data_IF_943725313331
#
_entry.id   IF_943725313331
#
_cell.length_a   1.000
_cell.length_b   1.000
_cell.length_c   1.000
_cell.angle_alpha   90.00
_cell.angle_beta   90.00
_cell.angle_gamma   90.00
#
_symmetry.space_group_name_H-M   'P 1'
#
loop_
_entity.id
_entity.type
_entity.pdbx_description
1 polymer ?
#
# COMPACT_ATOMS: atom_id res chain seq x y z
N UNK A 1 -17.22 -4.19 -13.90
CA UNK A 1 -15.62 -4.15 -13.84
C UNK A 1 -15.90 -4.74 -12.14
N UNK A 2 -15.02 -5.64 -12.04
CA UNK A 2 -14.76 -6.51 -10.23
C UNK A 2 -14.11 -5.41 -9.61
N UNK A 3 -14.48 -5.18 -8.02
CA UNK A 3 -14.05 -4.73 -7.23
C UNK A 3 -12.55 -4.58 -6.87
N UNK A 4 -12.01 -5.87 -7.27
CA UNK A 4 -10.44 -6.25 -6.93
C UNK A 4 -9.63 -5.45 -8.41
N UNK A 5 -10.30 -5.13 -9.63
CA UNK A 5 -9.30 -4.70 -10.29
C UNK A 5 -8.90 -3.30 -10.00
N UNK A 6 -9.41 -2.81 -9.30
CA UNK A 6 -9.43 -1.22 -8.68
C UNK A 6 -7.87 -1.15 -7.78
N UNK A 7 -7.32 -2.18 -7.32
CA UNK A 7 -6.26 -2.76 -6.80
C UNK A 7 -5.10 -2.55 -7.16
N UNK A 8 -4.19 -3.02 -6.33
CA UNK A 8 -2.46 -3.62 -6.68
C UNK A 8 -1.88 -3.81 -5.14
N UNK A 9 -1.48 -4.94 -5.15
CA UNK A 9 -0.44 -5.28 -4.15
C UNK A 9 1.04 -4.59 -3.92
N UNK A 10 1.30 -4.66 -3.32
CA UNK A 10 2.88 -4.69 -2.88
C UNK A 10 3.68 -5.06 -1.10
N UNK A 11 4.36 -5.42 -1.48
CA UNK A 11 4.96 -6.26 -0.84
C UNK A 11 6.01 -5.08 0.36
N UNK A 12 6.28 -4.88 1.69
CA UNK A 12 7.08 -4.24 2.40
C UNK A 12 7.42 -5.09 3.42
N UNK A 13 8.48 -5.55 3.24
CA UNK A 13 9.37 -6.58 4.31
C UNK A 13 8.45 -7.63 4.35
N UNK A 14 7.91 -8.42 5.65
CA UNK A 14 6.84 -9.40 5.84
C UNK A 14 5.31 -8.85 5.96
N UNK A 15 5.14 -8.12 5.30
CA UNK A 15 3.84 -7.18 5.28
C UNK A 15 3.06 -7.19 3.51
N UNK A 16 2.38 -7.72 3.32
CA UNK A 16 1.54 -6.97 2.42
C UNK A 16 0.30 -6.02 2.16
N UNK A 17 0.65 -5.17 1.48
CA UNK A 17 -0.54 -3.74 1.63
C UNK A 17 -1.29 -4.16 0.28
N UNK A 18 -2.46 -3.89 0.53
CA UNK A 18 -3.74 -4.03 -1.13
C UNK A 18 -4.06 -2.34 -1.08
N UNK A 19 -3.43 -1.53 -2.38
CA UNK A 19 -3.44 -0.58 -2.42
C UNK A 19 -4.52 -0.29 -3.65
N UNK A 20 -5.55 1.27 -3.53
CA UNK A 20 -6.01 1.42 -4.77
C UNK A 20 -5.24 2.14 -5.65
N UNK A 21 -5.36 1.45 -7.26
CA UNK A 21 -4.47 1.93 -7.98
C UNK A 21 -4.14 3.57 -8.23
N UNK A 22 -5.30 4.22 -7.73
CA UNK A 22 -5.18 6.14 -7.98
C UNK A 22 -4.29 6.81 -6.94
N UNK A 23 -3.24 5.48 -5.89
CA UNK A 23 -2.06 5.93 -5.22
C UNK A 23 -0.88 5.68 -5.86
N UNK A 24 -0.18 6.06 -6.28
CA UNK A 24 1.16 5.83 -7.27
C UNK A 24 2.57 6.55 -6.72
N UNK A 25 3.40 5.57 -6.79
CA UNK A 25 5.16 6.17 -6.76
C UNK A 25 4.88 6.39 -5.06
N UNK A 26 4.23 5.25 -4.37
CA UNK A 26 3.93 5.42 -2.75
C UNK A 26 5.62 4.99 -2.44
N UNK A 27 5.89 5.86 -1.11
CA UNK A 27 7.11 5.92 -0.33
C UNK A 27 6.83 5.22 1.24
N UNK A 28 7.21 4.76 1.75
CA UNK A 28 7.10 4.24 2.77
C UNK A 28 7.98 4.77 4.24
N UNK A 29 7.35 6.16 4.46
CA UNK A 29 8.25 7.38 5.63
C UNK A 29 8.60 6.81 7.02
N UNK A 30 7.48 5.75 7.40
CA UNK A 30 7.55 5.71 8.84
C UNK A 30 6.84 3.84 8.90
N UNK A 31 7.43 3.28 10.35
CA UNK A 31 6.53 1.84 10.64
C UNK A 31 6.79 2.12 12.02
N UNK A 32 5.67 1.90 13.29
CA UNK A 32 5.36 1.90 14.23
C UNK A 32 4.33 0.46 14.55
N UNK A 33 3.75 0.34 16.18
CA UNK A 33 3.15 -0.38 16.35
C UNK A 33 1.43 -0.62 16.32
N UNK A 34 0.93 0.21 15.79
CA UNK A 34 -0.19 0.46 14.49
C UNK A 34 -0.01 -0.13 13.05
N UNK A 35 1.23 0.16 12.45
CA UNK A 35 0.95 0.32 11.35
C UNK A 35 2.67 1.16 10.61
N UNK A 36 2.02 0.84 9.11
CA UNK A 36 3.04 1.87 8.35
C UNK A 36 2.28 2.66 7.77
N UNK A 37 3.13 3.94 7.76
CA UNK A 37 2.69 5.21 6.87
C UNK A 37 3.39 5.70 5.25
N UNK A 38 2.75 6.13 4.31
CA UNK A 38 3.17 6.38 3.60
C UNK A 38 2.98 7.96 3.05
N UNK A 39 3.92 8.14 2.03
CA UNK A 39 3.93 9.42 1.41
C UNK A 39 3.35 9.20 -0.30
N UNK A 40 2.82 10.22 -0.94
CA UNK A 40 2.52 10.29 -2.17
C UNK A 40 3.70 10.71 -2.59
#
# INVERSE_FOLDING_TARGET
>A
MSRLSQFYTVEVGDTKFTILKRYQNLKPIGSGAQGIVWEL
#
